data_IF_929257703241
#
_entry.id   IF_929257703241
#
_cell.length_a   1.000
_cell.length_b   1.000
_cell.length_c   1.000
_cell.angle_alpha   90.00
_cell.angle_beta   90.00
_cell.angle_gamma   90.00
#
_symmetry.space_group_name_H-M   'P 1'
#
loop_
_entity.id
_entity.type
_entity.pdbx_description
1 polymer ?
#
# COMPACT_ATOMS: atom_id res chain seq x y z
N UNK A 1 -29.44 1.90 33.21
CA UNK A 1 -29.60 3.01 32.30
C UNK A 1 -30.15 4.48 31.97
N UNK A 2 -30.13 5.54 31.99
CA UNK A 2 -30.94 6.53 31.74
C UNK A 2 -31.18 6.72 30.44
N UNK A 3 -32.47 6.59 30.24
CA UNK A 3 -32.55 6.51 28.44
C UNK A 3 -33.01 8.34 27.68
N UNK A 4 -32.75 9.03 28.51
CA UNK A 4 -32.32 10.55 28.19
C UNK A 4 -30.78 10.78 27.90
N UNK A 5 -29.91 10.19 28.74
CA UNK A 5 -28.39 10.13 28.18
C UNK A 5 -28.19 9.49 27.28
N UNK A 6 -29.16 8.41 26.86
CA UNK A 6 -29.22 7.69 25.24
C UNK A 6 -29.25 8.74 24.10
N UNK A 7 -30.37 9.14 24.61
CA UNK A 7 -31.37 10.21 23.40
C UNK A 7 -30.52 11.46 22.99
N UNK A 8 -29.52 11.53 24.30
CA UNK A 8 -29.01 13.17 24.27
C UNK A 8 -27.89 12.64 23.22
N UNK A 9 -27.02 11.17 23.44
CA UNK A 9 -26.28 10.71 22.53
C UNK A 9 -26.45 10.73 21.15
N UNK A 10 -27.66 10.38 21.18
CA UNK A 10 -28.16 10.00 19.41
C UNK A 10 -28.37 11.28 19.13
N UNK A 11 -29.02 12.51 19.64
CA UNK A 11 -28.90 13.35 19.20
C UNK A 11 -27.65 14.63 18.61
N UNK A 12 -26.33 14.48 19.64
CA UNK A 12 -25.86 15.13 19.19
C UNK A 12 -24.85 14.11 17.88
N UNK A 13 -24.69 12.89 18.17
CA UNK A 13 -24.37 12.15 16.81
C UNK A 13 -24.93 12.64 15.04
N UNK A 14 -26.28 13.02 15.52
CA UNK A 14 -26.83 13.06 14.30
C UNK A 14 -26.61 14.33 13.78
N UNK A 15 -26.38 15.71 15.00
CA UNK A 15 -26.48 16.89 15.01
C UNK A 15 -24.59 16.98 14.43
N UNK A 16 -24.07 15.95 14.45
CA UNK A 16 -22.45 16.43 14.47
C UNK A 16 -22.41 15.22 13.03
N UNK A 17 -23.18 14.51 12.70
CA UNK A 17 -22.88 13.91 11.03
C UNK A 17 -23.85 14.83 10.12
N UNK A 18 -24.53 15.75 10.20
CA UNK A 18 -25.48 16.69 9.30
C UNK A 18 -24.22 17.58 9.42
N UNK A 19 -23.85 17.90 10.29
CA UNK A 19 -22.74 19.23 10.38
C UNK A 19 -21.27 18.39 9.08
N UNK A 20 -20.85 17.05 9.26
CA UNK A 20 -19.74 16.21 8.75
C UNK A 20 -20.34 16.58 7.49
N UNK A 21 -21.46 16.15 6.76
CA UNK A 21 -22.08 16.06 5.30
C UNK A 21 -22.17 17.78 4.94
N UNK A 22 -22.82 18.76 5.81
CA UNK A 22 -22.75 19.94 5.07
C UNK A 22 -21.14 20.60 4.98
N UNK A 23 -20.24 20.14 5.81
CA UNK A 23 -18.78 20.70 5.96
C UNK A 23 -18.09 19.76 4.20
N UNK A 24 -18.58 18.75 4.27
CA UNK A 24 -17.93 17.66 3.19
C UNK A 24 -18.53 18.67 1.29
N UNK A 25 -20.17 18.81 1.58
CA UNK A 25 -20.66 19.36 0.45
C UNK A 25 -19.88 20.13 0.04
N UNK A 26 -19.82 21.33 1.03
CA UNK A 26 -18.93 22.84 0.97
C UNK A 26 -17.52 22.93 0.00
N UNK A 27 -16.97 21.54 0.70
CA UNK A 27 -15.64 21.18 0.38
C UNK A 27 -15.63 20.45 -1.08
N UNK A 28 -16.57 20.13 -1.73
CA UNK A 28 -16.42 19.60 -2.82
C UNK A 28 -17.13 20.44 -3.96
N UNK A 29 -18.18 21.34 -3.62
CA UNK A 29 -18.61 22.66 -4.37
C UNK A 29 -17.11 23.35 -4.79
N UNK A 30 -16.03 23.60 -3.48
CA UNK A 30 -15.21 24.11 -3.72
C UNK A 30 -14.51 23.33 -4.77
N UNK A 31 -13.85 22.39 -4.67
CA UNK A 31 -13.24 21.64 -5.30
C UNK A 31 -13.40 21.61 -6.85
N UNK A 32 -14.91 21.51 -6.90
CA UNK A 32 -15.39 21.66 -8.39
C UNK A 32 -15.47 22.72 -9.10
N UNK A 33 -15.38 23.88 -8.04
CA UNK A 33 -15.21 25.54 -8.72
C UNK A 33 -13.80 25.84 -9.04
N UNK A 34 -12.89 24.96 -8.20
CA UNK A 34 -11.38 25.49 -8.27
C UNK A 34 -11.21 24.58 -10.00
N UNK A 35 -11.61 23.57 -9.98
CA UNK A 35 -11.31 23.03 -10.91
C UNK A 35 -11.92 23.35 -12.13
N UNK A 36 -13.29 24.23 -11.85
CA UNK A 36 -13.87 24.56 -13.41
C UNK A 36 -13.05 25.93 -13.64
N UNK A 37 -12.44 26.61 -12.64
CA UNK A 37 -11.42 27.40 -12.78
C UNK A 37 -10.16 27.63 -13.24
N UNK A 38 -9.50 26.16 -13.14
CA UNK A 38 -8.43 25.57 -13.93
C UNK A 38 -8.71 25.49 -15.72
N UNK A 39 -9.88 24.92 -15.63
CA UNK A 39 -10.09 25.07 -16.51
C UNK A 39 -10.53 26.00 -17.51
N UNK A 40 -10.91 27.21 -17.37
CA UNK A 40 -10.60 28.66 -17.78
C UNK A 40 -9.44 29.82 -18.29
N UNK A 41 -8.69 28.72 -16.74
CA UNK A 41 -7.06 29.40 -17.40
C UNK A 41 -6.54 28.82 -18.60
N UNK A 42 -6.18 30.44 -19.51
CA UNK A 42 -5.25 29.70 -20.59
C UNK A 42 -3.72 29.87 -20.20
N UNK A 43 -3.02 29.99 -18.47
CA UNK A 43 -1.92 30.12 -18.55
C UNK A 43 -1.77 28.92 -17.96
N UNK A 44 -0.84 27.78 -18.37
CA UNK A 44 -0.50 26.53 -17.46
C UNK A 44 0.14 26.35 -15.86
N UNK A 45 0.65 27.33 -15.54
CA UNK A 45 0.94 27.82 -14.36
C UNK A 45 -0.01 27.95 -13.15
N UNK A 46 -1.23 28.67 -13.62
CA UNK A 46 -2.19 29.10 -13.07
C UNK A 46 -3.23 27.83 -12.97
N UNK A 47 -3.27 27.27 -13.79
CA UNK A 47 -4.49 26.40 -14.35
C UNK A 47 -3.97 25.34 -13.14
N UNK A 48 -2.42 24.89 -13.14
CA UNK A 48 -1.88 23.93 -12.28
C UNK A 48 -2.28 24.12 -11.27
N UNK A 49 -2.44 25.31 -10.45
CA UNK A 49 -2.42 25.91 -9.19
C UNK A 49 -3.94 25.74 -8.48
N UNK A 50 -4.69 25.92 -9.77
CA UNK A 50 -5.72 25.96 -9.06
C UNK A 50 -6.32 24.59 -8.99
N UNK A 51 -5.73 23.09 -9.98
CA UNK A 51 -5.85 21.75 -9.93
C UNK A 51 -5.21 21.61 -8.46
N UNK A 52 -4.00 22.20 -8.31
CA UNK A 52 -3.69 21.23 -6.64
C UNK A 52 -4.54 21.76 -5.37
N UNK A 53 -5.29 22.92 -6.06
CA UNK A 53 -6.11 23.68 -4.60
C UNK A 53 -7.66 22.48 -5.03
N UNK A 54 -8.17 22.27 -6.06
CA UNK A 54 -8.83 21.19 -5.92
C UNK A 54 -8.58 19.70 -5.65
N UNK A 55 -7.02 19.29 -6.04
CA UNK A 55 -6.98 18.47 -4.71
C UNK A 55 -7.09 18.45 -3.40
N UNK A 56 -6.97 19.68 -3.30
CA UNK A 56 -6.75 19.84 -1.46
C UNK A 56 -8.25 19.90 -1.00
N UNK A 57 -9.20 20.42 -1.85
CA UNK A 57 -10.51 20.46 -1.02
C UNK A 57 -11.13 19.03 -1.35
N UNK A 58 -10.73 18.40 -2.53
CA UNK A 58 -11.22 17.25 -2.42
C UNK A 58 -10.96 16.29 -0.86
N UNK A 59 -9.51 16.49 -1.05
CA UNK A 59 -9.07 15.12 0.28
C UNK A 59 -9.51 15.75 1.36
N UNK A 60 -10.26 17.08 1.74
CA UNK A 60 -11.00 17.90 2.71
C UNK A 60 -12.41 17.10 2.68
N UNK A 61 -12.90 17.51 1.53
CA UNK A 61 -14.24 16.56 1.61
C UNK A 61 -14.50 15.44 1.67
N UNK A 62 -12.95 14.55 1.35
CA UNK A 62 -13.03 12.88 1.76
C UNK A 62 -12.93 12.39 3.31
N UNK A 63 -12.04 13.26 3.69
CA UNK A 63 -11.96 13.53 5.21
C UNK A 63 -12.89 13.63 5.85
N UNK A 64 -14.19 14.39 5.55
CA UNK A 64 -15.32 14.77 6.13
C UNK A 64 -16.47 13.40 5.90
N UNK A 65 -16.35 13.02 4.88
CA UNK A 65 -17.29 12.14 4.25
C UNK A 65 -17.10 11.03 3.22
N UNK A 66 -15.79 9.81 3.79
CA UNK A 66 -15.94 8.57 2.60
C UNK A 66 -16.78 7.94 2.05
N UNK A 67 -18.55 8.20 2.50
CA UNK A 67 -19.20 7.09 1.80
C UNK A 67 -19.79 8.08 0.39
N UNK A 68 -19.46 9.01 0.32
CA UNK A 68 -19.56 9.80 -0.90
C UNK A 68 -18.97 9.18 -2.44
N UNK A 69 -19.51 8.94 -3.20
CA UNK A 69 -18.90 8.56 -4.22
C UNK A 69 -18.52 9.88 -5.22
N UNK A 70 -19.20 10.69 -5.37
CA UNK A 70 -19.06 11.89 -6.20
C UNK A 70 -17.28 12.76 -5.92
N UNK A 71 -16.96 12.22 -4.41
CA UNK A 71 -15.78 13.01 -3.48
C UNK A 71 -14.85 12.14 -4.72
N UNK A 72 -14.74 10.62 -4.97
CA UNK A 72 -13.94 10.00 -5.44
C UNK A 72 -13.67 9.78 -7.01
N UNK A 73 -15.06 9.91 -7.75
CA UNK A 73 -15.35 10.13 -8.60
C UNK A 73 -14.86 11.57 -9.68
N UNK A 74 -14.71 12.77 -8.55
CA UNK A 74 -14.43 13.80 -8.77
C UNK A 74 -12.14 13.58 -8.70
N UNK A 75 -12.11 13.13 -7.61
CA UNK A 75 -10.75 12.68 -7.27
C UNK A 75 -10.24 12.48 -8.51
N UNK A 76 -10.82 11.15 -9.15
CA UNK A 76 -10.44 10.31 -10.52
C UNK A 76 -9.95 11.40 -11.69
N UNK A 77 -11.32 12.10 -11.60
CA UNK A 77 -10.96 12.76 -12.98
C UNK A 77 -10.09 13.93 -13.14
N UNK A 78 -10.15 14.41 -11.73
CA UNK A 78 -8.84 15.64 -11.72
C UNK A 78 -7.48 14.82 -11.85
N UNK A 79 -6.88 13.52 -11.16
CA UNK A 79 -6.04 12.82 -11.50
C UNK A 79 -5.54 12.49 -13.12
N UNK A 80 -6.87 12.14 -13.64
CA UNK A 80 -7.06 11.57 -15.35
C UNK A 80 -6.37 13.32 -16.10
N UNK A 81 -6.82 14.32 -15.58
CA UNK A 81 -6.23 15.33 -16.04
C UNK A 81 -4.76 15.90 -15.49
N UNK A 82 -4.47 15.41 -14.83
CA UNK A 82 -2.95 15.31 -14.23
C UNK A 82 -2.17 14.31 -14.99
N UNK A 83 -2.48 13.52 -15.97
CA UNK A 83 -2.25 12.22 -16.69
C UNK A 83 -1.99 11.07 -15.60
N UNK A 84 -2.03 11.46 -14.17
CA UNK A 84 -1.88 10.28 -13.12
C UNK A 84 -2.88 9.14 -12.80
N UNK A 85 -3.14 8.41 -14.23
CA UNK A 85 -3.88 7.38 -14.45
C UNK A 85 -4.28 5.98 -13.45
N UNK A 86 -2.62 6.10 -13.41
CA UNK A 86 -2.89 4.32 -12.13
C UNK A 86 -3.28 4.70 -10.87
N UNK A 87 -3.50 6.32 -10.37
CA UNK A 87 -3.79 6.46 -9.63
C UNK A 87 -5.61 6.84 -9.26
N UNK A 88 -5.45 7.16 -10.68
CA UNK A 88 -7.22 7.43 -10.68
C UNK A 88 -7.84 6.63 -10.75
N UNK A 89 -7.49 5.03 -11.55
CA UNK A 89 -7.79 3.41 -11.21
C UNK A 89 -8.61 3.20 -9.66
N UNK A 90 -7.06 3.66 -9.38
CA UNK A 90 -7.61 3.52 -7.51
C UNK A 90 -8.99 3.83 -6.92
N UNK A 91 -9.27 5.37 -7.26
CA UNK A 91 -10.23 6.09 -6.96
C UNK A 91 -11.28 5.70 -7.65
N UNK A 92 -11.13 5.21 -9.16
CA UNK A 92 -12.46 4.79 -9.53
C UNK A 92 -13.05 3.40 -9.35
N UNK A 93 -12.45 2.40 -8.25
CA UNK A 93 -12.43 1.38 -8.02
C UNK A 93 -13.48 1.62 -6.25
N UNK A 94 -12.53 2.71 -6.03
CA UNK A 94 -13.54 2.95 -4.54
C UNK A 94 -14.90 3.58 -4.78
N UNK A 95 -14.91 4.20 -5.98
CA UNK A 95 -16.53 4.95 -6.36
C UNK A 95 -17.25 4.39 -6.67
N UNK A 96 -17.11 2.56 -7.60
CA UNK A 96 -17.61 1.75 -7.99
C UNK A 96 -18.06 0.74 -7.06
N UNK A 97 -17.29 0.67 -5.60
CA UNK A 97 -17.46 0.03 -4.54
C UNK A 97 -18.71 0.56 -4.30
N UNK A 98 -19.01 2.28 -3.99
CA UNK A 98 -19.43 3.10 -3.28
C UNK A 98 -21.22 3.25 -4.11
N UNK A 99 -20.73 3.00 -5.48
CA UNK A 99 -21.98 3.56 -6.57
C UNK A 99 -21.54 2.44 -8.05
N UNK A 100 -22.13 1.12 -8.06
CA UNK A 100 -21.48 0.20 -9.17
C UNK A 100 -22.06 0.76 -10.39
N UNK A 101 -23.79 1.17 -10.45
CA UNK A 101 -23.74 2.12 -11.77
C UNK A 101 -23.52 3.13 -11.70
N UNK A 102 -22.60 4.06 -11.23
CA UNK A 102 -22.89 5.62 -11.68
C UNK A 102 -21.86 5.58 -13.15
N UNK A 103 -22.78 6.04 -13.90
CA UNK A 103 -22.58 6.03 -15.45
C UNK A 103 -20.95 6.55 -15.56
N UNK A 104 -20.69 7.80 -14.93
CA UNK A 104 -19.45 8.47 -15.60
C UNK A 104 -18.77 7.61 -15.00
N UNK A 105 -18.37 6.82 -14.18
CA UNK A 105 -16.89 5.58 -13.45
C UNK A 105 -17.27 4.98 -14.57
N UNK A 106 -18.03 3.88 -15.25
CA UNK A 106 -17.58 3.52 -16.80
C UNK A 106 -17.23 3.93 -17.75
N UNK A 107 -17.72 5.36 -18.18
CA UNK A 107 -17.43 5.91 -19.22
C UNK A 107 -15.48 6.26 -19.01
N UNK A 108 -15.13 6.92 -17.57
CA UNK A 108 -14.07 6.88 -17.09
C UNK A 108 -12.79 5.95 -17.30
N UNK A 109 -13.40 4.71 -17.12
CA UNK A 109 -12.65 3.28 -17.76
C UNK A 109 -12.38 3.05 -18.75
N UNK A 110 -14.01 3.14 -19.58
CA UNK A 110 -13.75 2.85 -20.82
C UNK A 110 -12.74 3.97 -21.70
N UNK A 111 -12.58 5.38 -21.22
CA UNK A 111 -11.41 6.11 -21.72
C UNK A 111 -10.23 5.60 -21.50
N UNK A 112 -9.97 5.43 -19.83
CA UNK A 112 -8.75 4.71 -19.35
C UNK A 112 -7.94 3.64 -20.41
N UNK A 113 -8.91 2.50 -20.85
CA UNK A 113 -9.08 1.16 -21.18
C UNK A 113 -8.40 1.40 -22.88
N UNK A 114 -9.19 2.37 -23.65
CA UNK A 114 -9.06 2.72 -25.01
C UNK A 114 -8.02 3.47 -25.14
N UNK A 115 -7.62 4.41 -24.00
CA UNK A 115 -6.75 5.23 -24.52
C UNK A 115 -5.95 4.74 -25.81
N UNK A 116 -5.91 5.48 -26.64
CA UNK A 116 -4.71 4.83 -27.58
C UNK A 116 -2.92 5.20 -26.88
N UNK A 117 -2.77 4.45 -27.12
CA UNK A 117 -0.96 4.55 -25.98
C UNK A 117 -0.67 5.21 -27.50
N UNK A 118 -0.67 6.80 -27.49
CA UNK A 118 -0.35 7.45 -28.15
C UNK A 118 1.06 7.53 -27.29
N UNK A 119 1.99 7.19 -28.75
CA UNK A 119 3.34 6.92 -28.22
C UNK A 119 3.94 8.08 -27.30
N UNK A 120 5.05 7.45 -26.87
CA UNK A 120 6.00 8.05 -25.98
C UNK A 120 6.22 9.01 -26.51
N UNK A 121 6.08 9.88 -26.79
CA UNK A 121 6.30 11.48 -27.80
C UNK A 121 5.17 12.62 -27.93
N UNK A 122 4.88 12.91 -26.75
CA UNK A 122 4.26 14.32 -26.44
C UNK A 122 4.67 15.19 -25.68
N UNK A 123 6.12 16.09 -25.79
CA UNK A 123 6.64 17.04 -25.35
C UNK A 123 5.88 17.76 -24.49
N UNK A 124 4.69 18.10 -24.44
CA UNK A 124 3.63 19.23 -23.81
C UNK A 124 3.41 18.58 -22.18
N UNK A 125 3.48 17.81 -22.38
CA UNK A 125 2.77 17.54 -20.35
C UNK A 125 4.00 17.48 -19.45
N UNK A 126 5.19 17.68 -19.73
CA UNK A 126 6.19 17.76 -18.55
C UNK A 126 6.58 18.70 -17.74
N UNK A 127 5.65 19.99 -18.38
CA UNK A 127 5.51 21.10 -17.11
C UNK A 127 4.88 21.48 -16.06
N UNK A 128 4.48 19.90 -16.19
CA UNK A 128 2.67 19.32 -15.38
C UNK A 128 3.27 18.93 -14.03
N UNK A 129 4.64 18.40 -13.94
CA UNK A 129 5.18 17.41 -13.20
C UNK A 129 6.33 18.47 -12.36
N UNK A 130 6.88 19.37 -12.45
CA UNK A 130 8.31 20.54 -12.09
C UNK A 130 7.75 20.96 -10.82
N UNK A 131 5.99 21.28 -10.81
CA UNK A 131 5.80 21.86 -9.21
C UNK A 131 5.49 21.14 -7.75
N UNK A 132 5.67 19.59 -7.97
CA UNK A 132 5.57 18.95 -6.80
C UNK A 132 6.77 18.93 -6.27
N UNK A 133 8.12 19.90 -6.53
CA UNK A 133 9.34 20.02 -5.93
C UNK A 133 8.74 20.76 -5.10
N UNK A 134 9.28 20.49 -3.92
CA UNK A 134 9.76 21.67 -2.86
C UNK A 134 9.68 23.19 -3.02
N UNK A 135 9.31 23.89 -2.36
CA UNK A 135 9.85 25.38 -2.76
C UNK A 135 11.60 25.53 -3.07
N UNK A 136 12.51 25.01 -1.60
CA UNK A 136 13.63 24.27 -1.67
C UNK A 136 14.02 23.70 -3.13
N UNK A 137 13.78 22.90 -3.65
CA UNK A 137 14.16 22.29 -4.93
C UNK A 137 13.76 23.49 -5.89
N UNK A 138 12.98 24.13 -6.29
CA UNK A 138 12.55 25.33 -7.06
C UNK A 138 13.70 26.15 -7.34
N UNK A 139 14.23 26.58 -5.99
CA UNK A 139 15.30 27.55 -5.57
C UNK A 139 16.61 26.94 -6.07
N UNK A 140 17.08 25.65 -6.24
CA UNK A 140 18.21 25.03 -6.71
C UNK A 140 18.14 24.83 -8.20
N UNK A 141 16.95 24.29 -8.92
CA UNK A 141 17.17 24.77 -10.13
C UNK A 141 17.41 25.87 -10.76
N UNK A 142 16.52 27.05 -10.31
CA UNK A 142 17.16 28.56 -11.15
C UNK A 142 18.66 28.51 -11.07
N UNK A 143 19.41 27.87 -10.04
CA UNK A 143 20.67 28.33 -10.48
C UNK A 143 21.96 27.24 -11.21
N UNK A 144 20.94 26.40 -11.82
CA UNK A 144 21.66 25.51 -12.45
C UNK A 144 22.12 25.78 -14.17
N UNK A 145 23.27 25.75 -14.28
CA UNK A 145 23.83 26.07 -15.79
C UNK A 145 23.38 24.88 -16.37
N UNK A 146 23.45 25.24 -17.98
CA UNK A 146 23.05 23.99 -19.04
C UNK A 146 24.55 22.74 -18.50
N UNK A 147 25.33 23.25 -18.24
CA UNK A 147 26.65 22.52 -17.87
C UNK A 147 26.60 21.72 -16.52
N UNK A 148 26.03 22.20 -15.45
CA UNK A 148 25.49 21.59 -14.78
C UNK A 148 23.97 20.64 -14.95
N UNK A 149 23.33 20.68 -15.71
CA UNK A 149 22.41 19.94 -16.67
C UNK A 149 23.34 18.35 -17.02
N UNK A 150 23.86 18.64 -17.61
CA UNK A 150 24.26 17.71 -18.38
C UNK A 150 25.13 16.62 -17.52
N UNK A 151 26.01 17.01 -16.63
CA UNK A 151 26.69 16.31 -15.88
C UNK A 151 25.51 15.33 -14.39
N UNK A 152 24.64 15.98 -14.41
CA UNK A 152 23.48 15.29 -13.88
C UNK A 152 23.01 14.14 -14.32
N UNK A 153 23.15 14.67 -15.84
CA UNK A 153 22.28 13.47 -16.79
C UNK A 153 23.32 12.14 -16.49
N UNK A 154 24.71 12.48 -16.55
CA UNK A 154 25.62 11.23 -16.90
C UNK A 154 26.00 10.82 -15.81
N UNK A 155 25.74 11.26 -14.30
CA UNK A 155 25.72 10.97 -13.16
C UNK A 155 24.55 10.22 -12.60
N UNK A 156 23.33 10.22 -12.97
CA UNK A 156 22.12 10.04 -12.77
C UNK A 156 22.46 8.63 -13.76
N UNK A 157 22.42 8.30 -15.04
CA UNK A 157 22.43 7.12 -16.43
C UNK A 157 23.64 6.43 -15.21
N UNK A 158 24.84 7.32 -15.03
CA UNK A 158 25.80 5.78 -14.25
C UNK A 158 25.55 5.37 -12.84
N UNK A 159 24.89 6.26 -11.73
CA UNK A 159 24.14 5.65 -10.95
C UNK A 159 23.00 4.40 -10.90
N UNK A 160 22.18 4.67 -12.22
CA UNK A 160 21.24 3.83 -12.65
C UNK A 160 21.75 2.59 -12.96
N UNK A 161 22.95 2.47 -13.93
CA UNK A 161 23.37 1.49 -14.47
C UNK A 161 23.89 0.55 -13.15
N UNK A 162 24.99 1.32 -12.40
CA UNK A 162 25.61 1.40 -11.11
C UNK A 162 24.70 0.42 -10.12
N UNK A 163 23.37 0.64 -10.28
CA UNK A 163 22.38 -0.23 -9.08
C UNK A 163 22.02 -1.05 -10.02
N UNK A 164 21.33 -1.27 -11.35
CA UNK A 164 20.77 -2.11 -11.93
C UNK A 164 22.12 -3.11 -12.22
N UNK A 165 23.46 -2.47 -12.39
CA UNK A 165 24.49 -3.94 -12.23
C UNK A 165 24.32 -4.87 -10.98
N UNK A 166 24.19 -3.90 -9.76
CA UNK A 166 24.61 -4.60 -8.32
C UNK A 166 23.40 -5.72 -8.54
N UNK A 167 22.11 -5.13 -8.55
CA UNK A 167 20.51 -5.92 -8.83
C UNK A 167 20.85 -7.10 -9.66
N UNK A 168 21.47 -7.11 -10.03
CA UNK A 168 21.74 -8.22 -11.74
C UNK A 168 22.85 -9.00 -10.89
N UNK A 169 23.45 -8.88 -10.35
CA UNK A 169 24.81 -9.44 -9.94
C UNK A 169 24.17 -10.48 -8.56
N UNK A 170 22.87 -9.61 -7.95
CA UNK A 170 22.28 -10.45 -6.27
C UNK A 170 21.53 -11.48 -7.11
N UNK A 171 21.72 -12.54 -6.11
CA UNK A 171 20.98 -14.19 -6.12
C UNK A 171 19.41 -13.27 -5.57
N UNK A 172 18.37 -13.37 -6.26
CA UNK A 172 17.06 -12.83 -5.04
C UNK A 172 16.54 -14.32 -5.63
N UNK A 173 16.39 -14.41 -4.08
CA UNK A 173 14.86 -15.75 -3.68
C UNK A 173 13.95 -15.66 -4.57
N UNK A 174 13.52 -16.44 -5.64
CA UNK A 174 12.61 -16.30 -5.93
C UNK A 174 10.98 -16.77 -5.38
N UNK A 175 11.09 -16.98 -4.13
CA UNK A 175 10.10 -17.61 -3.43
C UNK A 175 10.21 -16.78 -1.50
N UNK A 176 9.37 -16.58 -1.40
CA UNK A 176 9.34 -16.10 0.48
C UNK A 176 9.81 -17.97 0.93
N UNK A 177 10.61 -17.25 1.66
CA UNK A 177 10.92 -19.00 2.50
C UNK A 177 10.65 -17.74 4.49
N UNK A 178 10.83 -19.18 5.55
CA UNK A 178 11.12 -18.76 6.57
C UNK A 178 12.44 -18.05 7.19
N UNK A 179 13.44 -18.48 6.17
CA UNK A 179 15.11 -17.79 6.32
C UNK A 179 15.04 -16.19 6.20
N UNK A 180 14.47 -16.33 4.94
CA UNK A 180 14.52 -15.00 4.22
C UNK A 180 14.05 -13.97 5.38
N UNK A 181 12.60 -14.29 6.19
CA UNK A 181 12.42 -13.46 7.39
C UNK A 181 13.19 -12.88 8.46
N UNK A 182 14.14 -14.17 8.97
CA UNK A 182 15.36 -13.77 9.53
C UNK A 182 16.33 -13.09 9.38
N UNK A 183 16.53 -12.90 7.87
CA UNK A 183 17.73 -12.36 8.00
C UNK A 183 17.60 -11.14 7.49
N UNK A 184 18.05 -9.91 8.34
CA UNK A 184 18.14 -8.49 8.02
C UNK A 184 19.00 -8.04 6.93
N UNK A 185 19.52 -8.61 6.53
CA UNK A 185 20.47 -8.41 4.88
C UNK A 185 19.49 -8.02 3.85
N UNK A 186 18.52 -8.99 3.76
CA UNK A 186 17.56 -8.50 3.07
C UNK A 186 16.64 -7.19 3.24
N UNK A 187 16.38 -6.85 4.17
CA UNK A 187 15.19 -5.68 4.60
C UNK A 187 16.47 -4.66 4.35
N UNK A 188 17.64 -4.39 5.29
CA UNK A 188 18.82 -3.76 4.94
C UNK A 188 19.08 -3.21 3.55
N UNK A 189 19.13 -4.43 2.74
CA UNK A 189 19.72 -3.98 1.06
C UNK A 189 18.42 -3.45 0.35
N UNK A 190 16.87 -4.38 0.95
CA UNK A 190 15.72 -3.02 0.25
C UNK A 190 15.72 -1.68 0.68
N UNK A 191 15.81 -2.00 2.02
CA UNK A 191 15.99 -0.15 2.28
C UNK A 191 17.07 0.53 1.51
N UNK A 192 18.31 0.16 1.29
CA UNK A 192 19.22 0.99 0.58
C UNK A 192 18.74 1.03 -0.74
N UNK A 193 18.21 0.09 -1.24
CA UNK A 193 17.82 0.55 -2.58
C UNK A 193 16.73 1.24 -3.00
N UNK A 194 15.52 1.24 -2.30
CA UNK A 194 14.82 2.05 -1.75
C UNK A 194 15.29 3.93 -2.02
N UNK A 195 16.26 4.02 -0.58
CA UNK A 195 16.83 5.11 -0.78
C UNK A 195 17.34 5.91 -1.93
N UNK A 196 18.28 4.69 -2.33
CA UNK A 196 19.21 5.28 -3.88
C UNK A 196 17.85 5.52 -4.93
N UNK A 197 16.96 4.74 -5.02
CA UNK A 197 15.54 4.69 -6.14
C UNK A 197 14.98 6.66 -5.55
N UNK A 198 14.76 6.72 -4.88
CA UNK A 198 14.27 8.12 -4.56
C UNK A 198 14.92 9.20 -4.84
N UNK A 199 16.10 9.44 -4.21
CA UNK A 199 17.63 9.93 -5.21
C UNK A 199 17.04 10.39 -6.48
N UNK A 200 17.15 9.12 -7.29
CA UNK A 200 17.57 9.11 -8.96
C UNK A 200 16.06 10.06 -9.16
N UNK A 201 14.97 9.74 -8.41
CA UNK A 201 13.43 10.06 -8.87
C UNK A 201 13.58 11.35 -8.96
N UNK A 202 14.21 12.30 -7.61
CA UNK A 202 14.44 13.48 -7.40
C UNK A 202 15.62 14.14 -9.01
N UNK A 203 16.22 13.43 -9.29
CA UNK A 203 17.19 13.47 -9.85
C UNK A 203 16.87 13.43 -11.77
N UNK A 204 15.66 12.16 -11.44
CA UNK A 204 14.91 12.48 -12.93
C UNK A 204 13.64 13.13 -13.15
N UNK A 205 13.06 13.73 -12.15
CA UNK A 205 12.17 15.04 -11.92
C UNK A 205 12.50 15.94 -12.58
N UNK A 206 13.87 16.13 -12.10
CA UNK A 206 14.40 17.62 -12.16
C UNK A 206 15.14 17.59 -13.86
N UNK A 207 15.99 16.18 -14.12
CA UNK A 207 16.20 16.39 -15.65
C UNK A 207 15.31 16.75 -16.52
N UNK A 208 13.97 15.78 -16.48
CA UNK A 208 12.87 15.68 -17.19
C UNK A 208 12.18 17.18 -17.93
N UNK A 209 12.64 18.29 -17.12
CA UNK A 209 12.20 19.51 -17.83
C UNK A 209 13.29 20.32 -18.77
N UNK A 210 14.55 19.74 -18.91
CA UNK A 210 14.97 20.13 -19.59
C UNK A 210 15.56 18.97 -21.09
N UNK A 211 15.51 17.45 -20.49
CA UNK A 211 15.90 16.83 -21.39
C UNK A 211 14.80 15.37 -21.64
N UNK A 212 14.86 15.13 -22.44
CA UNK A 212 14.44 13.47 -23.38
C UNK A 212 14.83 12.31 -22.38
N UNK A 213 14.13 12.12 -21.41
CA UNK A 213 14.51 11.19 -20.77
C UNK A 213 14.11 9.86 -20.26
N UNK A 214 13.65 9.51 -21.81
CA UNK A 214 12.64 8.06 -22.16
C UNK A 214 13.84 6.94 -21.83
N UNK A 215 14.98 7.30 -22.20
CA UNK A 215 15.54 5.70 -21.83
C UNK A 215 15.96 5.52 -20.17
N UNK A 216 16.03 7.04 -19.40
CA UNK A 216 16.93 6.77 -17.94
C UNK A 216 15.01 6.33 -17.59
N UNK A 217 13.90 6.51 -17.81
CA UNK A 217 13.10 6.52 -17.36
C UNK A 217 12.40 4.94 -17.70
N UNK A 218 12.68 4.00 -18.68
CA UNK A 218 13.09 2.91 -18.94
C UNK A 218 13.72 1.79 -18.25
N UNK A 219 14.94 2.26 -17.68
CA UNK A 219 16.02 1.70 -16.65
C UNK A 219 15.53 1.70 -15.38
N UNK A 220 15.07 2.61 -15.17
CA UNK A 220 14.47 3.23 -14.02
C UNK A 220 12.71 2.19 -13.59
N UNK A 221 12.27 2.44 -14.80
CA UNK A 221 10.81 0.86 -14.58
C UNK A 221 11.36 -0.02 -14.34
N UNK A 222 12.62 -0.68 -14.39
CA UNK A 222 13.46 -2.25 -13.71
C UNK A 222 13.53 -2.54 -12.81
N UNK A 223 14.37 -0.74 -12.22
CA UNK A 223 14.52 -0.93 -10.30
C UNK A 223 13.22 -1.01 -9.73
N UNK A 224 11.86 -0.53 -10.54
CA UNK A 224 10.75 -0.13 -9.29
C UNK A 224 10.61 -1.17 -9.39
N UNK A 225 10.12 -2.66 -10.69
CA UNK A 225 9.45 -3.75 -10.43
C UNK A 225 10.75 -4.43 -9.71
N UNK A 226 11.71 -4.13 -9.53
CA UNK A 226 12.62 -4.90 -8.65
C UNK A 226 11.96 -4.82 -6.98
N UNK A 227 12.60 -3.42 -6.54
CA UNK A 227 11.84 -3.08 -5.71
C UNK A 227 10.35 -3.52 -5.01
N UNK A 228 9.48 -3.57 -5.92
CA UNK A 228 7.93 -3.80 -5.42
C UNK A 228 8.48 -5.51 -5.55
N UNK A 229 9.26 -6.25 -6.21
CA UNK A 229 9.49 -8.04 -6.03
C UNK A 229 10.29 -7.55 -4.55
N UNK A 230 10.88 -6.95 -4.20
CA UNK A 230 11.50 -7.16 -2.76
C UNK A 230 10.33 -7.00 -1.84
N UNK A 231 9.69 -6.28 -2.06
CA UNK A 231 8.78 -5.75 -0.49
C UNK A 231 7.79 -6.98 -0.44
N UNK A 232 6.94 -7.35 -2.00
CA UNK A 232 6.32 -8.42 -1.65
C UNK A 232 7.19 -9.88 -0.73
N UNK A 233 8.50 -9.94 -1.31
CA UNK A 233 8.45 -11.39 -0.51
C UNK A 233 9.03 -10.83 0.69
N UNK A 234 9.20 -9.92 1.11
CA UNK A 234 9.41 -9.53 2.52
C UNK A 234 8.01 -9.54 3.10
N UNK A 235 7.14 -8.95 2.18
CA UNK A 235 5.59 -8.80 3.18
C UNK A 235 5.30 -10.35 3.28
N UNK A 236 5.54 -11.16 2.24
CA UNK A 236 5.09 -12.58 2.53
C UNK A 236 5.94 -13.72 3.25
N UNK A 237 7.47 -13.18 3.67
CA UNK A 237 8.30 -13.52 4.46
C UNK A 237 7.80 -13.68 5.94
N UNK A 238 7.44 -12.26 6.24
CA UNK A 238 7.05 -11.61 7.27
C UNK A 238 5.49 -12.50 8.07
N UNK A 239 4.53 -12.76 6.65
CA UNK A 239 3.36 -13.79 7.37
C UNK A 239 4.10 -14.80 7.83
N UNK A 240 4.85 -15.34 7.05
CA UNK A 240 5.41 -16.84 7.48
C UNK A 240 5.85 -16.83 8.76
N UNK A 241 6.89 -15.88 8.81
CA UNK A 241 7.17 -15.89 10.04
C UNK A 241 6.34 -15.72 11.71
N UNK A 242 5.77 -14.95 11.35
CA UNK A 242 4.36 -14.48 12.37
C UNK A 242 3.19 -15.76 12.55
N UNK A 243 3.20 -16.72 11.14
CA UNK A 243 2.74 -17.62 11.81
C UNK A 243 3.73 -19.19 12.26
N UNK A 244 5.11 -19.19 12.13
CA UNK A 244 5.54 -19.79 13.04
C UNK A 244 6.22 -19.73 14.27
N UNK A 245 6.28 -18.40 14.58
CA UNK A 245 5.55 -17.79 15.99
C UNK A 245 4.40 -17.93 16.45
N UNK A 246 3.23 -17.75 15.84
CA UNK A 246 2.14 -18.34 16.65
C UNK A 246 1.85 -19.70 16.97
N UNK A 247 2.25 -20.66 16.03
CA UNK A 247 2.86 -22.34 16.23
C UNK A 247 3.04 -22.28 17.12
N UNK A 248 4.44 -21.78 17.17
CA UNK A 248 5.48 -21.82 18.63
C UNK A 248 4.94 -21.86 20.01
N UNK A 249 4.40 -20.46 19.75
CA UNK A 249 3.42 -19.98 21.12
C UNK A 249 2.15 -21.10 21.77
N UNK A 250 1.42 -21.44 20.51
CA UNK A 250 0.39 -22.85 20.43
C UNK A 250 0.96 -23.88 21.04
N UNK A 251 2.51 -24.26 20.61
CA UNK A 251 2.96 -25.51 21.08
C UNK A 251 3.14 -25.50 22.81
N UNK A 252 3.79 -24.16 22.97
CA UNK A 252 4.45 -23.91 23.89
C UNK A 252 3.34 -24.07 25.17
N UNK A 253 1.64 -23.50 24.81
CA UNK A 253 0.94 -24.02 25.73
C UNK A 253 0.55 -25.10 25.77
N UNK A 254 0.27 -25.79 24.91
CA UNK A 254 -0.17 -27.19 25.01
C UNK A 254 0.83 -28.00 25.65
N UNK A 255 1.85 -27.90 25.25
CA UNK A 255 3.44 -28.70 25.94
C UNK A 255 3.41 -28.24 27.68
N UNK A 256 2.95 -27.05 27.76
CA UNK A 256 2.73 -26.40 29.12
C UNK A 256 1.40 -27.27 30.60
N UNK A 257 0.83 -26.88 29.66
CA UNK A 257 -0.91 -27.71 30.18
C UNK A 257 -0.36 -29.25 30.06
N UNK A 258 0.05 -30.01 29.56
CA UNK A 258 0.13 -31.44 29.49
C UNK A 258 0.96 -31.55 30.71
N UNK A 259 2.13 -30.76 30.90
CA UNK A 259 3.39 -30.94 31.92
C UNK A 259 2.37 -30.74 33.83
N UNK A 260 1.48 -29.45 33.30
CA UNK A 260 1.05 -29.41 34.42
C UNK A 260 -0.51 -30.21 35.01
N UNK A 261 -0.91 -31.42 34.03
CA UNK A 261 -2.06 -32.52 34.32
C UNK A 261 -1.13 -33.22 35.77
N UNK A 262 0.38 -33.47 35.21
CA UNK A 262 1.00 -34.41 36.43
C UNK A 262 0.50 -33.79 37.42
N UNK A 263 0.85 -32.27 38.05
CA UNK A 263 0.47 -32.08 39.00
C UNK A 263 -0.61 -32.00 39.52
N UNK A 264 -0.92 -32.45 40.99
CA UNK A 264 -1.80 -32.34 42.08
C UNK A 264 -3.05 -30.97 42.24
N UNK A 265 -3.90 -31.20 41.91
CA UNK A 265 -4.81 -29.77 41.72
C UNK A 265 -4.64 -28.56 41.44
N UNK A 266 -3.92 -28.99 39.90
CA UNK A 266 -4.12 -27.92 38.80
C UNK A 266 -5.06 -27.67 38.17
N UNK A 267 -6.13 -26.45 37.77
CA UNK A 267 -7.10 -26.23 37.15
C UNK A 267 -7.20 -27.36 35.75
N UNK A 268 -8.72 -27.80 35.40
CA UNK A 268 -8.35 -28.63 33.96
C UNK A 268 -8.21 -27.56 33.18
N UNK A 269 -7.55 -27.62 31.89
CA UNK A 269 -6.95 -26.65 30.79
C UNK A 269 -8.28 -26.83 30.01
N UNK A 270 -8.29 -25.53 29.43
CA UNK A 270 -9.82 -24.99 28.67
C UNK A 270 -9.02 -25.63 26.93
N UNK A 271 -9.92 -27.04 26.74
CA UNK A 271 -9.01 -27.68 25.26
C UNK A 271 -10.16 -27.06 24.24
N UNK A 272 -11.24 -26.64 24.47
CA UNK A 272 -12.37 -26.10 23.55
C UNK A 272 -11.10 -24.61 22.79
N UNK A 273 -10.93 -23.71 23.42
CA UNK A 273 -10.09 -22.52 23.02
C UNK A 273 -8.57 -23.19 22.29
N UNK A 274 -8.27 -24.22 22.87
CA UNK A 274 -6.72 -24.46 21.67
C UNK A 274 -7.34 -25.39 20.46
N UNK A 275 -8.42 -26.06 20.94
CA UNK A 275 -8.91 -26.66 19.45
C UNK A 275 -9.22 -25.78 18.48
N UNK A 276 -10.12 -24.61 18.63
CA UNK A 276 -10.15 -23.00 18.25
C UNK A 276 -9.03 -22.48 17.17
N UNK A 277 -7.99 -22.60 18.37
CA UNK A 277 -6.67 -21.75 17.61
C UNK A 277 -6.30 -22.76 16.56
N UNK A 278 -6.13 -24.01 16.88
CA UNK A 278 -5.11 -24.98 16.24
C UNK A 278 -5.89 -25.22 14.75
N UNK A 279 -7.56 -24.91 14.72
CA UNK A 279 -8.35 -24.88 13.38
C UNK A 279 -7.90 -23.84 12.17
N UNK A 280 -8.02 -22.51 13.40
CA UNK A 280 -7.63 -21.28 12.71
C UNK A 280 -6.21 -21.27 12.08
N UNK A 281 -5.27 -22.01 12.81
CA UNK A 281 -3.94 -22.15 12.20
C UNK A 281 -3.94 -23.13 10.97
N UNK A 282 -4.64 -24.18 10.81
CA UNK A 282 -4.53 -25.01 9.96
C UNK A 282 -5.37 -24.17 8.77
N UNK A 283 -6.53 -23.46 8.67
CA UNK A 283 -7.15 -22.98 7.28
C UNK A 283 -6.27 -21.49 7.44
N UNK A 284 -4.94 -21.26 7.73
CA UNK A 284 -4.04 -20.18 7.41
C UNK A 284 -2.76 -20.73 6.62
N UNK A 285 -2.48 -22.58 7.30
CA UNK A 285 -1.28 -23.35 6.69
C UNK A 285 -1.66 -23.58 5.05
N UNK A 286 -3.47 -23.77 4.76
CA UNK A 286 -4.03 -24.51 3.63
C UNK A 286 -4.05 -23.39 2.97
N UNK A 287 -4.51 -21.92 3.21
CA UNK A 287 -4.16 -20.31 2.34
C UNK A 287 -2.60 -20.87 1.55
N UNK A 288 -1.87 -20.36 2.68
CA UNK A 288 -0.52 -20.16 2.15
C UNK A 288 -0.03 -21.52 1.48
N UNK A 289 -0.38 -22.83 1.36
CA UNK A 289 -0.10 -24.09 0.05
C UNK A 289 -0.63 -23.33 -0.75
N UNK A 290 -2.10 -23.00 -0.67
CA UNK A 290 -3.13 -22.42 -1.99
C UNK A 290 -2.25 -21.84 -2.76
N UNK A 291 -1.28 -20.62 -1.84
CA UNK A 291 -0.77 -19.74 -2.74
C UNK A 291 0.43 -20.05 -3.46
N UNK A 292 1.07 -21.22 -2.71
CA UNK A 292 2.18 -22.21 -3.33
C UNK A 292 3.26 -21.79 -2.70
N UNK A 293 3.56 -21.47 -0.87
CA UNK A 293 4.58 -21.18 -0.11
C UNK A 293 5.28 -22.86 0.08
N UNK A 294 6.19 -22.95 0.08
CA UNK A 294 6.86 -24.52 0.96
C UNK A 294 6.95 -23.83 2.35
N UNK A 295 5.87 -24.94 3.04
CA UNK A 295 5.38 -24.87 4.24
C UNK A 295 6.09 -25.75 5.16
N UNK A 296 6.92 -26.89 4.76
CA UNK A 296 7.59 -28.54 5.33
C UNK A 296 8.05 -28.14 7.11
N UNK A 297 8.96 -26.54 6.80
CA UNK A 297 8.73 -26.39 8.44
C UNK A 297 8.06 -25.79 9.40
N UNK A 298 7.00 -25.24 9.00
CA UNK A 298 5.82 -25.09 9.89
C UNK A 298 4.53 -26.13 10.05
N UNK A 299 4.45 -27.24 8.76
CA UNK A 299 3.59 -28.51 9.18
C UNK A 299 4.43 -29.04 10.20
N UNK A 300 5.69 -29.67 10.04
CA UNK A 300 6.37 -30.03 11.15
C UNK A 300 6.47 -29.85 12.40
N UNK A 301 5.56 -28.06 12.81
CA UNK A 301 5.31 -27.77 14.47
C UNK A 301 4.18 -27.87 14.32
N UNK A 302 3.18 -27.99 13.04
CA UNK A 302 1.89 -28.19 13.34
C UNK A 302 1.34 -29.09 13.84
N UNK A 303 2.16 -30.55 13.06
CA UNK A 303 2.09 -31.85 13.50
C UNK A 303 2.33 -32.35 14.79
N UNK A 304 3.14 -31.44 15.56
CA UNK A 304 3.74 -31.74 16.86
C UNK A 304 2.88 -31.31 17.81
N UNK A 305 2.11 -30.01 17.27
CA UNK A 305 1.03 -29.94 17.86
C UNK A 305 -0.42 -30.30 18.18
N UNK A 306 -0.67 -31.13 17.51
CA UNK A 306 -1.55 -32.49 17.00
C UNK A 306 -1.27 -33.76 17.78
N UNK A 307 -0.34 -33.75 17.98
CA UNK A 307 -0.18 -35.23 18.63
C UNK A 307 0.33 -34.86 20.29
N UNK A 308 0.85 -33.02 20.48
CA UNK A 308 0.96 -33.55 21.91
C UNK A 308 -0.95 -32.91 22.55
N UNK A 309 -1.93 -32.41 21.51
CA UNK A 309 -3.13 -32.28 21.59
C UNK A 309 -4.15 -33.69 22.01
N UNK A 310 -4.13 -34.23 21.22
CA UNK A 310 -4.06 -35.39 21.40
C UNK A 310 -3.87 -36.37 22.62
N UNK A 311 -2.44 -36.58 22.99
CA UNK A 311 -1.64 -36.83 24.25
C UNK A 311 -2.76 -35.82 25.25
N UNK A 312 -2.64 -34.46 25.18
CA UNK A 312 -3.65 -33.98 26.16
C UNK A 312 -4.93 -34.42 26.40
N UNK A 313 -5.68 -35.02 25.55
CA UNK A 313 -7.27 -35.28 25.88
C UNK A 313 -7.24 -36.48 25.90
N UNK A 314 -6.36 -37.62 25.38
CA UNK A 314 -5.97 -38.76 26.18
C UNK A 314 -5.84 -39.26 27.76
N UNK A 315 -5.02 -37.59 28.17
CA UNK A 315 -5.03 -37.85 29.82
C UNK A 315 -6.08 -37.42 30.29
N UNK A 316 -6.85 -36.26 29.60
CA UNK A 316 -7.94 -35.68 30.27
C UNK A 316 -8.82 -36.56 30.95
N UNK A 317 -9.20 -37.91 29.34
CA UNK A 317 -10.47 -38.72 29.65
C UNK A 317 -10.01 -39.77 30.85
N UNK A 318 -8.72 -39.86 31.13
CA UNK A 318 -7.98 -41.06 32.22
C UNK A 318 -8.36 -40.22 33.75
N UNK A 319 -8.71 -39.01 33.35
CA UNK A 319 -8.59 -38.32 34.74
C UNK A 319 -10.19 -38.05 35.09
N UNK A 320 -11.10 -38.42 34.19
CA UNK A 320 -12.14 -38.82 34.48
C UNK A 320 -13.25 -39.53 34.61
N UNK A 321 -12.56 -41.08 34.11
CA UNK A 321 -12.43 -42.58 34.36
C UNK A 321 -12.87 -42.83 35.48
#
# INVERSE_FOLDING_TARGET
MDFEQISKIQKTRQDLEKKRQENAEKALENAFQKMAEAFEQSHPSKKKACLLDACEAFAEALKQQRSNPEIYIGMAYLLITLHEHAQALNYLQEAERLAPQHPDIHKMRDYLAHRPQTNKTQPQAHALVSASLSPLQKQASENLSEADFDRLYEETETQLQTLLKAIQAEKMPLRATLEIAQTPDLKNRYQHYLEQTNILKSDLDLLDQEFEISELEQNFSLLNIFLKRCQKLLSESAELLCLYTDLKALLGRVTAQLKSLTAPNTPLPDCESLLDQCDSLADRLDELENKGYELTALLAVYEKIVESLEDLQNNLDELNT
#
